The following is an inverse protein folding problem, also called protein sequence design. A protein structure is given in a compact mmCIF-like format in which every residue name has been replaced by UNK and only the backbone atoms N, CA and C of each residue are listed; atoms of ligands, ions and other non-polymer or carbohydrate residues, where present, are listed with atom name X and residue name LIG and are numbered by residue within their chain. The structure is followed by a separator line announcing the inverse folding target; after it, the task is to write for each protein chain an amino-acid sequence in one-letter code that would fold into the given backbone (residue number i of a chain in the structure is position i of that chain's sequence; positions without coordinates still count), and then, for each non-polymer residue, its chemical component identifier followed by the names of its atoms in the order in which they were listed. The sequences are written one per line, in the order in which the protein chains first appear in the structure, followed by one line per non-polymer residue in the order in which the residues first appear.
data_IF_467261382210
#
_entry.id   IF_467261382210
#
_cell.length_a   1.000
_cell.length_b   1.000
_cell.length_c   1.000
_cell.angle_alpha   90.00
_cell.angle_beta   90.00
_cell.angle_gamma   90.00
#
_symmetry.space_group_name_H-M   'P 1'
#
loop_
_entity.id
_entity.type
_entity.pdbx_description
1 polymer ?
#
# COMPACT_ATOMS: atom_id res chain seq x y z
N UNK A 1 -10.41 -26.74 18.87
CA UNK A 1 -9.38 -26.72 18.26
C UNK A 1 -9.07 -25.64 16.93
N UNK A 2 -8.54 -24.47 17.44
CA UNK A 2 -9.14 -23.71 16.58
C UNK A 2 -7.93 -23.33 15.87
N UNK A 3 -7.93 -23.87 14.50
CA UNK A 3 -6.78 -23.97 14.13
C UNK A 3 -7.57 -22.26 12.33
N UNK A 4 -6.45 -21.80 12.62
CA UNK A 4 -6.76 -20.50 11.39
C UNK A 4 -5.66 -20.26 10.20
N UNK A 5 -6.64 -20.42 9.08
CA UNK A 5 -5.68 -20.57 7.82
C UNK A 5 -5.81 -19.24 6.80
N UNK A 6 -4.53 -18.48 6.47
CA UNK A 6 -4.78 -17.05 5.54
C UNK A 6 -3.85 -17.77 4.64
N UNK A 7 -4.99 -18.03 2.99
CA UNK A 7 -4.31 -17.69 1.91
C UNK A 7 -3.33 -16.09 1.81
N UNK A 8 -2.72 -16.29 0.74
CA UNK A 8 -1.81 -15.31 0.82
C UNK A 8 -1.11 -15.20 -1.04
N UNK A 9 -2.03 -15.63 -1.42
CA UNK A 9 -2.20 -14.97 -3.06
C UNK A 9 -2.36 -13.82 -3.26
N UNK A 10 -1.59 -12.90 -3.61
CA UNK A 10 -2.31 -11.21 -4.24
C UNK A 10 -3.34 -11.40 -4.82
N UNK A 11 -4.52 -11.00 -4.83
CA UNK A 11 -5.66 -10.45 -4.86
C UNK A 11 -6.02 -9.15 -5.39
N UNK A 12 -7.00 -8.43 -6.56
CA UNK A 12 -7.60 -7.70 -6.37
C UNK A 12 -8.88 -7.74 -5.40
N UNK A 13 -8.58 -7.54 -4.21
CA UNK A 13 -10.01 -7.42 -3.07
C UNK A 13 -9.83 -6.22 -2.20
N UNK A 14 -10.86 -5.29 -2.61
CA UNK A 14 -11.10 -4.15 -1.82
C UNK A 14 -11.36 -4.37 -0.30
N UNK A 15 -10.17 -3.75 0.76
CA UNK A 15 -10.59 -3.70 1.90
C UNK A 15 -11.71 -3.15 2.27
N UNK A 16 -12.81 -4.07 2.52
CA UNK A 16 -14.00 -3.11 3.33
C UNK A 16 -14.42 -3.00 4.82
N UNK A 17 -14.89 -1.36 5.39
CA UNK A 17 -14.66 -1.15 6.63
C UNK A 17 -16.20 -1.80 7.19
N UNK A 18 -16.17 -2.75 7.76
CA UNK A 18 -17.90 -3.22 8.36
C UNK A 18 -17.69 -2.82 9.68
N UNK A 19 -18.80 -2.25 10.15
CA UNK A 19 -19.25 -1.82 11.67
C UNK A 19 -19.03 -2.28 12.62
N UNK A 20 -18.20 -3.90 12.95
CA UNK A 20 -18.02 -4.31 13.92
C UNK A 20 -16.74 -4.26 14.41
N UNK A 21 -15.40 -3.92 13.63
CA UNK A 21 -14.28 -3.59 13.62
C UNK A 21 -13.88 -5.59 13.43
N UNK A 22 -13.92 -6.34 13.39
CA UNK A 22 -13.75 -7.80 12.95
C UNK A 22 -14.83 -8.53 11.36
N UNK A 23 -15.22 -7.93 10.56
CA UNK A 23 -15.66 -7.85 9.48
C UNK A 23 -15.41 -9.07 8.42
N UNK A 24 -16.22 -9.39 7.53
CA UNK A 24 -16.62 -10.70 6.69
C UNK A 24 -14.99 -10.53 5.46
N UNK A 25 -13.78 -10.21 6.22
CA UNK A 25 -12.76 -10.21 5.54
C UNK A 25 -11.70 -11.27 6.82
N UNK A 26 -12.13 -11.69 7.56
CA UNK A 26 -11.50 -12.78 8.51
C UNK A 26 -11.15 -13.80 7.00
N UNK A 27 -9.54 -13.53 6.97
CA UNK A 27 -8.50 -14.56 6.09
C UNK A 27 -9.04 -14.25 4.66
N UNK A 28 -9.31 -13.38 4.38
CA UNK A 28 -9.16 -12.94 2.86
C UNK A 28 -7.92 -12.50 2.49
N UNK A 29 -7.50 -13.15 1.64
CA UNK A 29 -6.41 -12.49 0.50
C UNK A 29 -6.29 -11.33 0.02
N UNK A 30 -5.67 -9.88 -0.23
CA UNK A 30 -5.77 -8.53 -0.29
C UNK A 30 -4.64 -8.54 -1.90
N UNK A 31 -3.95 -7.01 -1.76
CA UNK A 31 -3.27 -6.73 -3.05
C UNK A 31 -1.93 -7.48 -2.74
N UNK A 32 -1.60 -7.31 -1.44
CA UNK A 32 -0.27 -7.46 -1.49
C UNK A 32 0.34 -9.49 -0.65
N UNK A 33 1.28 -9.62 -1.04
CA UNK A 33 1.89 -10.76 -0.42
C UNK A 33 3.68 -10.63 0.23
N UNK A 34 3.16 -11.36 1.41
CA UNK A 34 4.14 -10.39 2.11
C UNK A 34 4.49 -11.82 2.86
N UNK A 35 5.03 -12.82 2.90
CA UNK A 35 5.65 -13.79 3.57
C UNK A 35 6.71 -13.95 4.85
N UNK A 36 6.33 -13.16 5.48
CA UNK A 36 7.26 -12.56 6.45
C UNK A 36 6.22 -12.31 8.15
N UNK A 37 6.85 -12.81 8.71
CA UNK A 37 6.51 -12.82 9.93
C UNK A 37 7.25 -12.82 10.90
N UNK A 38 7.28 -12.08 12.24
CA UNK A 38 7.68 -11.63 13.28
C UNK A 38 7.38 -12.41 14.78
N UNK A 39 7.90 -12.84 15.76
CA UNK A 39 7.78 -13.58 16.85
C UNK A 39 8.13 -13.32 18.17
N UNK A 40 7.30 -12.73 18.98
CA UNK A 40 8.14 -12.87 20.34
C UNK A 40 8.45 -14.08 21.00
N UNK A 41 9.31 -13.29 21.81
CA UNK A 41 9.76 -14.77 22.52
C UNK A 41 9.25 -14.59 24.10
N UNK A 42 9.75 -15.36 25.09
CA UNK A 42 9.16 -15.17 26.60
C UNK A 42 10.03 -14.25 26.80
N UNK A 43 11.48 -14.00 26.57
CA UNK A 43 12.26 -12.80 27.06
C UNK A 43 12.28 -12.03 26.50
N UNK A 44 11.21 -11.79 25.99
CA UNK A 44 11.06 -10.06 25.24
C UNK A 44 11.69 -9.76 24.05
N UNK A 45 12.74 -10.49 23.33
CA UNK A 45 13.33 -10.84 22.46
C UNK A 45 12.08 -10.58 21.33
N UNK A 46 12.90 -10.74 19.92
CA UNK A 46 12.13 -11.12 18.78
C UNK A 46 12.77 -11.72 17.71
N UNK A 47 12.44 -12.75 16.66
CA UNK A 47 12.80 -12.85 15.81
C UNK A 47 12.17 -13.33 15.09
N UNK A 48 12.41 -12.66 13.27
CA UNK A 48 11.60 -12.93 12.18
C UNK A 48 12.04 -13.86 11.16
N UNK A 49 10.73 -14.94 10.51
CA UNK A 49 10.70 -15.55 9.47
C UNK A 49 10.37 -14.68 8.20
N UNK A 50 11.30 -15.19 7.01
CA UNK A 50 10.80 -14.99 5.54
C UNK A 50 10.83 -16.12 5.18
N UNK A 51 9.65 -16.48 3.87
CA UNK A 51 9.42 -17.58 3.37
C UNK A 51 9.19 -17.48 1.64
N UNK A 52 10.68 -16.77 1.45
CA UNK A 52 10.91 -16.48 0.24
C UNK A 52 10.55 -17.08 -0.90
N UNK A 53 9.22 -17.11 -1.35
CA UNK A 53 8.47 -18.11 -2.27
C UNK A 53 7.69 -17.21 -2.76
N UNK A 54 6.86 -16.91 -4.15
CA UNK A 54 6.11 -16.28 -4.46
C UNK A 54 4.81 -17.03 -5.47
N UNK A 55 5.09 -18.25 -5.37
CA UNK A 55 3.54 -19.28 -5.72
C UNK A 55 2.46 -18.97 -4.32
N UNK A 56 1.68 -18.95 -4.84
CA UNK A 56 0.10 -19.07 -4.21
C UNK A 56 0.23 -20.06 -3.11
N UNK A 57 0.32 -19.29 -1.72
CA UNK A 57 0.59 -20.91 -0.51
C UNK A 57 -0.10 -19.89 0.50
N UNK A 58 -0.25 -20.58 1.74
CA UNK A 58 -0.79 -20.17 2.67
C UNK A 58 -0.72 -20.79 4.13
N UNK A 59 -0.31 -19.97 4.99
CA UNK A 59 0.17 -20.14 6.60
C UNK A 59 -1.38 -20.70 7.85
N UNK A 60 -0.85 -21.32 7.65
CA UNK A 60 -1.76 -22.07 9.35
C UNK A 60 -1.49 -22.08 10.50
N UNK A 61 -2.17 -20.86 11.45
CA UNK A 61 -1.55 -21.14 13.12
C UNK A 61 -2.66 -22.15 13.47
N UNK A 62 -2.10 -22.71 14.46
CA UNK A 62 -2.64 -23.82 15.07
C UNK A 62 -3.06 -23.20 16.84
N UNK A 63 -3.58 -24.22 17.88
CA UNK A 63 -4.04 -23.85 19.33
C UNK A 63 -2.39 -23.89 20.09
N UNK A 64 -1.35 -24.80 19.44
CA UNK A 64 0.07 -24.83 20.21
C UNK A 64 0.34 -23.45 19.00
N UNK A 65 1.65 -23.20 20.00
CA UNK A 65 3.08 -22.18 19.56
C UNK A 65 3.44 -23.14 17.87
N UNK A 66 2.68 -23.45 17.01
CA UNK A 66 3.15 -23.88 15.67
C UNK A 66 2.19 -22.88 13.97
N UNK A 67 2.93 -23.09 13.44
CA UNK A 67 3.03 -22.37 11.76
C UNK A 67 3.03 -23.81 10.85
N UNK A 68 1.76 -23.58 10.40
CA UNK A 68 2.39 -24.75 9.19
C UNK A 68 2.31 -23.72 7.61
N UNK A 69 2.95 -24.28 6.71
CA UNK A 69 3.57 -23.25 6.14
C UNK A 69 3.52 -24.10 4.52
N UNK A 70 2.07 -23.93 4.05
CA UNK A 70 2.05 -24.36 2.39
C UNK A 70 1.33 -23.67 1.20
N UNK A 71 2.60 -24.21 0.08
CA UNK A 71 2.76 -23.01 -1.02
C UNK A 71 2.22 -24.69 -1.96
N UNK A 72 1.46 -24.20 -4.03
CA UNK A 72 1.40 -24.94 -4.30
C UNK A 72 2.63 -25.17 -5.57
N UNK A 73 4.15 -24.40 -5.03
CA UNK A 73 4.84 -24.81 -6.10
C UNK A 73 6.12 -23.77 -6.18
N UNK A 74 7.04 -23.90 -6.16
CA UNK A 74 8.53 -22.91 -6.07
C UNK A 74 9.26 -24.00 -5.13
N UNK A 75 10.66 -23.50 -4.24
CA UNK A 75 11.31 -24.08 -3.74
C UNK A 75 10.88 -23.78 -1.95
N UNK A 76 11.17 -23.69 -0.75
CA UNK A 76 11.39 -23.93 0.32
C UNK A 76 12.48 -22.91 1.12
N UNK A 77 12.87 -21.85 0.53
CA UNK A 77 13.75 -20.98 0.52
C UNK A 77 13.49 -19.87 1.60
N UNK A 78 13.86 -20.51 3.15
CA UNK A 78 14.31 -19.81 4.47
C UNK A 78 14.68 -18.79 4.95
N UNK A 79 14.45 -17.58 5.39
CA UNK A 79 15.14 -17.01 5.80
C UNK A 79 15.49 -16.42 7.69
N UNK A 80 16.05 -16.49 8.60
CA UNK A 80 15.54 -16.50 9.98
C UNK A 80 16.76 -15.11 10.48
N UNK A 81 15.62 -14.61 10.85
CA UNK A 81 16.26 -13.11 11.68
C UNK A 81 16.35 -13.09 12.71
N UNK A 82 17.62 -13.03 13.82
CA UNK A 82 17.60 -13.41 15.13
C UNK A 82 17.49 -12.17 16.20
N UNK A 83 17.39 -11.27 15.77
CA UNK A 83 17.10 -9.93 16.72
C UNK A 83 18.14 -9.02 17.32
N UNK A 84 17.67 -9.10 18.36
CA UNK A 84 17.12 -9.27 19.66
C UNK A 84 15.79 -8.29 19.77
N UNK A 85 15.96 -7.21 19.61
CA UNK A 85 14.81 -6.01 19.27
C UNK A 85 13.89 -6.59 18.42
N UNK A 86 12.56 -6.25 18.16
CA UNK A 86 11.58 -6.12 16.86
C UNK A 86 12.26 -5.10 15.77
N UNK A 87 12.96 -3.88 16.21
CA UNK A 87 13.80 -3.13 15.44
C UNK A 87 15.01 -3.55 14.62
N UNK A 88 15.96 -4.42 15.42
CA UNK A 88 16.68 -5.23 14.93
C UNK A 88 16.48 -6.51 13.96
N UNK A 89 15.03 -7.02 14.10
CA UNK A 89 14.88 -8.22 13.37
C UNK A 89 14.08 -7.20 11.69
N UNK A 90 13.74 -6.29 11.96
CA UNK A 90 13.21 -5.44 10.73
C UNK A 90 14.77 -4.60 10.08
N UNK A 91 15.66 -4.38 10.76
CA UNK A 91 16.50 -4.25 9.86
C UNK A 91 17.58 -5.54 9.23
N UNK A 92 17.61 -6.42 9.97
CA UNK A 92 18.06 -7.32 8.87
C UNK A 92 17.27 -7.81 7.71
N UNK A 93 16.06 -7.91 8.24
CA UNK A 93 14.65 -8.14 6.96
C UNK A 93 15.33 -7.35 5.49
N UNK A 94 15.41 -5.77 5.92
CA UNK A 94 15.26 -5.32 5.14
C UNK A 94 16.69 -5.12 4.71
N UNK A 95 17.80 -5.32 5.43
CA UNK A 95 19.09 -5.63 5.18
C UNK A 95 19.08 -6.80 3.63
N UNK A 96 18.15 -7.78 4.09
CA UNK A 96 18.24 -9.01 2.73
C UNK A 96 17.10 -7.79 1.42
N UNK A 97 16.15 -7.95 1.81
CA UNK A 97 14.88 -7.63 0.55
C UNK A 97 15.21 -6.40 0.07
N UNK A 98 16.34 -5.31 0.62
CA UNK A 98 15.82 -3.96 0.47
C UNK A 98 15.64 -2.86 1.22
N UNK A 99 16.34 -2.08 1.56
CA UNK A 99 16.48 -1.00 1.73
C UNK A 99 15.45 0.24 1.64
N UNK A 100 14.14 0.79 2.01
CA UNK A 100 13.36 1.83 1.74
C UNK A 100 13.56 2.70 1.46
N UNK A 101 13.22 3.18 0.05
CA UNK A 101 14.19 4.50 -1.05
C UNK A 101 13.28 5.96 0.02
N UNK A 102 14.50 6.42 0.30
CA UNK A 102 14.27 7.93 0.81
C UNK A 102 13.69 8.65 -0.15
N UNK A 103 12.05 8.81 0.40
CA UNK A 103 10.75 9.77 -0.52
C UNK A 103 11.75 11.12 -0.97
N UNK A 104 11.15 11.72 -1.46
CA UNK A 104 10.78 13.10 -2.36
C UNK A 104 10.12 13.99 -1.10
N UNK A 105 11.18 14.94 -0.52
CA UNK A 105 10.50 15.60 0.90
C UNK A 105 9.16 16.30 0.77
N UNK A 106 8.52 16.46 -0.62
CA UNK A 106 7.29 16.87 -1.30
C UNK A 106 5.95 15.70 -0.66
N UNK A 107 6.59 14.24 -0.81
CA UNK A 107 5.84 12.76 -0.65
C UNK A 107 5.47 12.81 0.77
N UNK A 108 6.22 13.63 1.67
CA UNK A 108 5.61 13.54 2.94
C UNK A 108 4.83 14.81 3.37
N UNK A 109 4.07 15.42 2.73
CA UNK A 109 3.22 16.43 2.42
C UNK A 109 1.54 16.02 2.28
N UNK A 110 1.01 16.92 2.48
CA UNK A 110 -0.64 16.86 2.52
C UNK A 110 -1.18 16.55 1.34
N UNK A 111 -1.37 15.17 0.58
CA UNK A 111 -1.79 14.80 -0.30
C UNK A 111 -3.13 14.75 -0.37
N UNK A 112 -3.97 15.00 -1.76
CA UNK A 112 -5.72 15.49 -1.89
C UNK A 112 -5.59 14.50 -3.20
N UNK A 113 -6.92 13.29 -3.24
CA UNK A 113 -7.01 12.76 -4.05
C UNK A 113 -8.84 12.61 -4.07
N UNK A 114 -9.61 12.47 -4.80
CA UNK A 114 -10.60 11.97 -5.23
C UNK A 114 -10.77 11.41 -6.59
N UNK A 115 -11.57 9.94 -6.81
CA UNK A 115 -11.87 9.80 -7.99
C UNK A 115 -13.26 10.49 -8.22
N UNK A 116 -13.59 10.61 -9.47
CA UNK A 116 -14.95 11.69 -9.68
C UNK A 116 -14.84 12.96 -10.04
N UNK A 117 -13.62 13.67 -10.21
CA UNK A 117 -13.37 14.46 -11.10
C UNK A 117 -14.03 15.32 -11.95
N UNK A 118 -15.22 15.62 -12.47
CA UNK A 118 -15.96 16.34 -13.28
C UNK A 118 -15.68 16.63 -14.19
N UNK A 119 -14.58 17.86 -13.87
CA UNK A 119 -13.93 18.51 -14.97
C UNK A 119 -12.21 19.50 -13.98
N UNK A 120 -11.62 20.31 -14.99
CA UNK A 120 -10.53 20.72 -14.59
C UNK A 120 -10.77 21.79 -13.46
N UNK A 121 -11.91 22.42 -13.97
CA UNK A 121 -12.22 23.89 -12.53
C UNK A 121 -12.68 23.32 -11.38
N UNK A 122 -13.02 21.99 -11.37
CA UNK A 122 -13.62 21.41 -10.05
C UNK A 122 -12.26 21.25 -9.08
N UNK A 123 -11.33 20.78 -10.19
CA UNK A 123 -9.73 20.58 -9.52
C UNK A 123 -9.08 22.03 -8.42
N UNK A 124 -9.34 22.68 -9.70
CA UNK A 124 -8.61 24.15 -9.39
C UNK A 124 -9.67 24.69 -7.97
N UNK A 125 -10.70 24.58 -8.17
CA UNK A 125 -11.75 25.07 -6.61
C UNK A 125 -11.10 24.42 -5.47
N UNK A 126 -11.33 23.62 -5.08
CA UNK A 126 -10.65 22.71 -4.14
C UNK A 126 -8.94 23.02 -3.99
N UNK A 127 -8.25 23.24 -5.11
CA UNK A 127 -7.13 24.11 -4.54
C UNK A 127 -6.82 25.14 -4.37
N UNK A 128 -7.50 26.00 -4.71
CA UNK A 128 -8.20 27.33 -4.60
C UNK A 128 -8.73 27.59 -2.90
N UNK A 129 -9.63 26.74 -2.89
CA UNK A 129 -10.43 26.46 -1.13
C UNK A 129 -8.97 25.92 -0.12
N UNK A 130 -8.22 25.31 -0.31
CA UNK A 130 -7.23 24.76 0.63
C UNK A 130 -6.38 25.92 0.75
N UNK A 131 -5.80 26.70 -0.24
CA UNK A 131 -5.14 27.95 -0.21
C UNK A 131 -5.60 29.13 0.80
N UNK A 132 -7.62 29.77 0.15
CA UNK A 132 -8.28 30.44 0.96
C UNK A 132 -8.22 29.83 2.82
N UNK A 133 -8.63 28.77 2.73
CA UNK A 133 -8.57 28.43 3.91
C UNK A 133 -7.35 28.28 4.71
N UNK A 134 -5.70 27.99 4.38
CA UNK A 134 -4.74 27.86 4.97
C UNK A 134 -4.11 26.73 5.52
N UNK A 135 -4.86 25.72 4.75
CA UNK A 135 -4.54 24.38 4.96
C UNK A 135 -3.48 23.92 3.84
N UNK A 136 -2.22 23.52 4.08
CA UNK A 136 -0.76 22.58 3.86
C UNK A 136 -1.67 21.94 2.64
N UNK A 137 -1.34 21.42 1.38
CA UNK A 137 -1.48 20.94 0.12
C UNK A 137 -0.02 20.88 -0.61
N UNK A 138 0.69 19.78 -0.38
CA UNK A 138 1.77 19.27 -1.36
C UNK A 138 1.53 18.79 -2.96
N UNK A 139 -0.15 18.02 -2.60
CA UNK A 139 -0.12 17.20 -3.89
C UNK A 139 -1.12 17.18 -3.96
N UNK A 140 -1.61 17.02 -5.65
CA UNK A 140 -3.16 17.01 -5.70
C UNK A 140 -2.76 15.84 -7.16
N UNK A 141 -3.56 14.39 -6.68
CA UNK A 141 -3.92 13.30 -7.64
C UNK A 141 -5.03 13.61 -8.62
N UNK A 142 -4.90 13.73 -10.02
CA UNK A 142 -5.27 13.19 -11.07
C UNK A 142 -5.83 11.77 -11.14
N UNK A 143 -7.00 11.33 -11.18
CA UNK A 143 -7.80 10.35 -11.23
C UNK A 143 -7.76 9.96 -12.61
N UNK A 144 -8.40 8.27 -13.19
CA UNK A 144 -8.85 7.91 -13.99
C UNK A 144 -9.54 8.82 -14.97
N UNK A 145 -10.31 9.61 -14.83
CA UNK A 145 -11.37 10.22 -15.02
C UNK A 145 -10.81 11.53 -16.13
N UNK A 146 -9.38 11.55 -16.04
CA UNK A 146 -8.56 13.04 -16.60
C UNK A 146 -8.12 12.09 -17.90
N UNK A 147 -8.07 10.74 -17.76
CA UNK A 147 -7.70 10.17 -19.10
C UNK A 147 -8.54 9.92 -20.51
N UNK A 148 -8.61 10.21 -21.49
CA UNK A 148 -9.47 10.15 -22.67
C UNK A 148 -9.50 8.24 -22.52
N UNK A 149 -11.12 8.21 -22.07
CA UNK A 149 -11.88 6.51 -22.43
C UNK A 149 -11.03 5.67 -21.44
N UNK A 150 -10.25 6.61 -20.44
CA UNK A 150 -9.69 5.91 -19.12
C UNK A 150 -8.16 5.19 -19.64
N UNK A 151 -8.15 5.31 -21.09
CA UNK A 151 -6.86 4.83 -21.69
C UNK A 151 -5.13 5.06 -21.03
N UNK A 152 -4.53 4.36 -20.83
CA UNK A 152 -3.39 5.23 -20.10
C UNK A 152 -2.46 5.97 -21.04
N UNK A 153 -1.80 7.13 -20.73
CA UNK A 153 -0.84 8.11 -21.82
C UNK A 153 -1.83 9.10 -22.24
N UNK A 154 -2.84 8.82 -22.22
CA UNK A 154 -4.16 10.08 -22.82
C UNK A 154 -4.68 10.69 -22.26
N UNK A 155 -4.89 12.00 -23.05
CA UNK A 155 -5.70 13.21 -21.77
C UNK A 155 -6.89 12.92 -22.29
N UNK A 156 -8.15 13.20 -21.59
CA UNK A 156 -9.81 13.60 -21.97
C UNK A 156 -9.57 14.86 -22.90
N UNK A 157 -9.26 15.09 -24.08
CA UNK A 157 -9.73 16.16 -24.89
C UNK A 157 -10.79 17.39 -24.45
N UNK A 158 -12.40 17.00 -23.58
CA UNK A 158 -13.39 17.62 -23.11
C UNK A 158 -12.78 18.50 -21.98
N UNK A 159 -12.42 18.07 -21.08
CA UNK A 159 -12.05 18.87 -19.90
C UNK A 159 -10.84 18.98 -19.44
N UNK A 160 -9.58 18.48 -19.72
CA UNK A 160 -8.71 18.24 -19.21
C UNK A 160 -7.14 18.94 -19.87
N UNK A 161 -7.54 19.13 -20.81
CA UNK A 161 -6.27 19.61 -22.15
C UNK A 161 -5.45 20.89 -21.84
N UNK A 162 -4.55 20.56 -21.50
CA UNK A 162 -3.00 22.24 -21.77
C UNK A 162 -3.38 22.84 -20.18
N UNK A 163 -4.14 23.76 -19.51
CA UNK A 163 -4.68 24.40 -18.24
C UNK A 163 -3.99 23.79 -17.31
N UNK A 164 -4.07 22.32 -17.34
CA UNK A 164 -3.91 21.70 -16.08
C UNK A 164 -2.36 21.23 -15.63
N UNK A 165 -1.25 21.03 -16.67
CA UNK A 165 0.48 21.36 -16.64
C UNK A 165 0.41 22.82 -16.42
N UNK A 166 -0.08 23.90 -16.69
CA UNK A 166 0.48 25.33 -16.78
C UNK A 166 -0.19 25.31 -15.15
N UNK A 167 -1.40 25.45 -14.34
CA UNK A 167 -1.89 25.29 -13.09
C UNK A 167 -1.40 24.87 -12.19
N UNK A 168 -0.97 23.54 -12.17
CA UNK A 168 0.04 23.25 -10.82
C UNK A 168 1.38 23.32 -11.12
N UNK A 169 2.05 23.63 -12.21
CA UNK A 169 3.14 24.15 -12.19
C UNK A 169 3.32 25.69 -11.94
N UNK A 170 2.37 26.26 -11.77
CA UNK A 170 2.24 27.88 -12.13
C UNK A 170 2.48 27.89 -10.30
N UNK A 171 1.84 26.83 -9.38
CA UNK A 171 1.81 27.00 -7.73
C UNK A 171 2.42 26.66 -6.58
N UNK A 172 3.83 26.23 -7.14
CA UNK A 172 4.82 25.56 -6.70
C UNK A 172 3.77 23.80 -6.07
N UNK A 173 3.29 23.48 -6.44
CA UNK A 173 2.29 21.97 -5.94
C UNK A 173 3.05 20.92 -6.76
N UNK A 174 2.87 19.58 -6.24
CA UNK A 174 3.19 18.45 -7.28
C UNK A 174 2.28 18.18 -7.73
N UNK A 175 2.23 16.84 -8.79
CA UNK A 175 0.66 16.12 -9.45
C UNK A 175 1.51 15.08 -9.50
N UNK A 176 0.29 13.60 -9.02
CA UNK A 176 0.24 12.72 -9.56
C UNK A 176 -0.85 11.80 -10.12
N UNK A 177 -0.68 11.18 -11.16
CA UNK A 177 -1.33 10.72 -11.62
C UNK A 177 -1.60 9.41 -11.55
N UNK A 178 -2.92 8.51 -11.94
CA UNK A 178 -2.81 6.83 -11.79
C UNK A 178 -2.55 6.17 -13.16
N UNK A 179 -2.07 5.13 -13.31
CA UNK A 179 -1.67 4.61 -14.66
C UNK A 179 -2.04 3.32 -14.05
#
# INVERSE_FOLDING_TARGET
QDYHTWGIPARDNQPYSSSDGLGPYRRKNLFGMQPFYMAFERDYKAHGVLIFNSNPQDITVGPAPHLIYRTIGGMLDIYFFPGPTPEDVIRQYTALVGRPALPAYWELGFQMSNSGWQNLTAMQNIVNDFNRLNIPLDVVYADIETMDSYEDFTIGYVNFAIVLYAFLISICYHSIIIL
#
